data_IF_356241399191
#
_entry.id   IF_356241399191
#
_cell.length_a   1.000
_cell.length_b   1.000
_cell.length_c   1.000
_cell.angle_alpha   90.00
_cell.angle_beta   90.00
_cell.angle_gamma   90.00
#
_symmetry.space_group_name_H-M   'P 1'
#
loop_
_entity.id
_entity.type
_entity.pdbx_description
1 polymer ?
#
# COMPACT_ATOMS: atom_id res chain seq x y z
N UNK A 1 11.04 -18.77 -9.90
CA UNK A 1 11.65 -19.70 -8.85
C UNK A 1 13.06 -19.07 -8.72
N UNK A 2 13.11 -19.27 -6.73
CA UNK A 2 14.83 -19.12 -6.77
C UNK A 2 15.09 -20.36 -6.69
N UNK A 3 16.67 -20.71 -7.02
CA UNK A 3 17.29 -22.29 -6.61
C UNK A 3 17.77 -22.29 -5.74
N UNK A 4 17.80 -23.36 -4.46
CA UNK A 4 18.16 -23.56 -3.41
C UNK A 4 19.43 -22.90 -2.99
N UNK A 5 20.30 -23.70 -4.45
CA UNK A 5 21.85 -22.83 -3.99
C UNK A 5 21.93 -21.36 -3.77
N UNK A 6 21.30 -20.15 -4.29
CA UNK A 6 21.13 -19.49 -3.85
C UNK A 6 21.07 -18.92 -2.69
N UNK A 7 20.50 -19.56 -1.72
CA UNK A 7 19.90 -19.35 -0.09
C UNK A 7 21.31 -20.19 0.20
N UNK A 8 22.04 -20.90 -0.12
CA UNK A 8 23.29 -21.22 0.13
C UNK A 8 24.51 -20.64 0.11
N UNK A 9 24.69 -19.33 -1.10
CA UNK A 9 25.23 -18.79 -1.33
C UNK A 9 25.16 -17.70 -0.19
N UNK A 10 24.35 -17.38 0.37
CA UNK A 10 24.06 -16.41 1.11
C UNK A 10 22.91 -15.16 1.10
N UNK A 11 22.51 -15.78 0.05
CA UNK A 11 20.75 -14.94 -0.17
C UNK A 11 20.16 -15.00 1.15
N UNK A 12 19.35 -14.04 1.48
CA UNK A 12 18.20 -14.66 2.57
C UNK A 12 16.73 -14.14 2.04
N UNK A 13 15.85 -14.96 1.78
CA UNK A 13 14.40 -14.80 1.57
C UNK A 13 14.23 -14.40 2.91
N UNK A 14 13.16 -13.28 3.24
CA UNK A 14 12.47 -12.55 4.31
C UNK A 14 10.59 -12.35 3.26
N UNK A 15 9.68 -12.85 4.22
CA UNK A 15 8.30 -11.99 3.97
C UNK A 15 8.34 -10.90 4.78
N UNK A 16 7.02 -10.10 4.79
CA UNK A 16 6.65 -9.12 5.84
C UNK A 16 5.06 -9.50 5.57
N UNK A 17 4.53 -8.95 6.95
CA UNK A 17 2.85 -8.36 6.88
C UNK A 17 2.69 -7.64 7.38
N UNK A 18 2.09 -6.39 6.78
CA UNK A 18 1.97 -5.00 6.98
C UNK A 18 2.76 -4.40 7.25
N UNK A 19 4.00 -4.76 6.08
CA UNK A 19 5.38 -4.05 6.33
C UNK A 19 6.14 -4.33 7.96
N UNK A 20 5.33 -4.79 8.24
CA UNK A 20 6.27 -5.41 9.91
C UNK A 20 5.89 -4.04 11.12
N UNK A 21 4.39 -3.87 10.82
CA UNK A 21 4.28 -2.61 11.67
C UNK A 21 3.24 -2.94 12.52
N UNK A 22 3.24 -2.48 13.54
CA UNK A 22 2.57 -3.01 14.98
C UNK A 22 1.13 -2.00 14.32
N UNK A 23 -0.04 -2.54 14.08
CA UNK A 23 -1.23 -1.55 14.15
C UNK A 23 -1.14 -0.67 15.17
N UNK A 24 -1.76 -0.71 16.09
CA UNK A 24 -2.35 0.59 17.34
C UNK A 24 -1.26 0.98 17.87
N UNK A 25 0.42 0.74 17.80
CA UNK A 25 1.53 1.16 18.45
C UNK A 25 2.32 1.87 17.90
N UNK A 26 1.99 1.44 16.41
CA UNK A 26 3.11 2.19 15.77
C UNK A 26 1.91 3.34 13.97
N UNK A 27 1.09 2.83 13.81
CA UNK A 27 0.67 3.57 12.87
C UNK A 27 0.65 4.99 13.35
N UNK A 28 -0.06 5.62 14.42
CA UNK A 28 0.00 6.91 15.04
C UNK A 28 1.58 7.92 14.02
N UNK A 29 2.21 7.08 14.44
CA UNK A 29 3.64 7.88 13.96
C UNK A 29 3.84 7.58 12.18
N UNK A 30 3.02 7.07 11.56
CA UNK A 30 2.86 7.34 10.22
C UNK A 30 2.18 8.45 9.60
N UNK A 31 1.50 8.33 10.71
CA UNK A 31 0.51 9.61 10.45
C UNK A 31 1.78 10.85 10.63
N UNK A 32 1.91 11.16 11.62
CA UNK A 32 2.71 11.53 12.06
C UNK A 32 3.32 12.33 11.32
N UNK A 33 4.54 11.39 10.76
CA UNK A 33 5.40 11.75 9.35
C UNK A 33 4.85 12.18 8.24
N UNK A 34 3.54 11.69 7.91
CA UNK A 34 2.42 12.01 6.71
C UNK A 34 2.76 13.50 6.94
N UNK A 35 1.87 14.07 8.13
CA UNK A 35 1.60 15.34 8.61
C UNK A 35 3.14 16.01 8.31
N UNK A 36 4.15 15.68 8.60
CA UNK A 36 5.58 16.10 8.66
C UNK A 36 5.61 16.12 6.99
N UNK A 37 5.37 15.72 6.31
CA UNK A 37 5.94 15.55 5.14
C UNK A 37 7.43 14.43 4.38
N UNK A 38 7.35 13.92 5.79
CA UNK A 38 8.60 12.80 5.30
C UNK A 38 7.96 11.75 4.78
N UNK A 39 6.78 11.24 4.33
CA UNK A 39 6.33 9.94 3.14
C UNK A 39 5.15 11.19 2.35
N UNK A 40 5.65 10.94 1.30
CA UNK A 40 4.20 11.37 0.77
C UNK A 40 2.88 9.97 0.42
N UNK A 41 1.60 10.64 0.88
CA UNK A 41 1.15 9.44 0.49
C UNK A 41 -0.59 10.31 -1.11
N UNK A 42 -0.78 11.48 -0.88
CA UNK A 42 -1.36 12.10 -2.10
C UNK A 42 -1.25 11.56 -3.02
N UNK A 43 0.14 11.55 -3.57
CA UNK A 43 0.52 11.22 -4.93
C UNK A 43 0.06 9.10 -5.55
N UNK A 44 -0.37 8.79 -4.65
CA UNK A 44 -0.70 7.10 -4.43
C UNK A 44 -2.41 7.27 -4.82
N UNK A 45 -3.11 8.33 -4.38
CA UNK A 45 -4.67 8.48 -4.34
C UNK A 45 -4.69 9.39 -6.31
N UNK A 46 -4.59 8.55 -6.89
CA UNK A 46 -5.33 8.85 -8.78
C UNK A 46 -6.29 8.82 -8.54
N UNK A 47 -7.87 8.76 -7.97
CA UNK A 47 -8.93 8.47 -8.46
C UNK A 47 -9.73 9.13 -6.71
N UNK A 48 -10.78 9.57 -6.83
CA UNK A 48 -11.86 10.50 -5.90
C UNK A 48 -13.27 9.96 -6.03
N UNK A 49 -14.39 9.20 -5.51
CA UNK A 49 -15.34 9.26 -5.86
C UNK A 49 -15.86 9.00 -4.83
N UNK A 50 -17.69 9.18 -5.29
CA UNK A 50 -18.45 8.89 -3.91
C UNK A 50 -18.76 7.21 -3.57
N UNK A 51 -19.42 6.68 -2.38
CA UNK A 51 -19.93 5.65 -2.67
C UNK A 51 -20.61 4.81 -3.44
N UNK A 52 -21.66 5.90 -4.23
CA UNK A 52 -22.88 4.88 -5.00
C UNK A 52 -21.52 4.72 -6.72
N UNK A 53 -20.54 5.14 -6.98
CA UNK A 53 -19.79 5.16 -7.32
C UNK A 53 -18.56 3.75 -7.36
N UNK A 54 -19.03 2.67 -6.34
CA UNK A 54 -18.25 1.60 -5.73
C UNK A 54 -18.07 0.38 -6.98
N UNK A 55 -18.91 0.55 -7.86
CA UNK A 55 -18.46 -0.84 -8.87
C UNK A 55 -17.77 -0.31 -9.98
N UNK A 56 -17.67 1.26 -10.13
CA UNK A 56 -16.58 2.21 -11.25
C UNK A 56 -15.39 1.88 -10.63
N UNK A 57 -14.97 2.40 -9.23
CA UNK A 57 -13.61 1.88 -8.06
C UNK A 57 -13.08 0.53 -8.45
N UNK A 58 -13.87 -0.47 -8.96
CA UNK A 58 -13.72 -1.98 -9.15
C UNK A 58 -13.21 -2.10 -10.50
N UNK A 59 -13.41 -0.96 -11.32
CA UNK A 59 -13.83 -1.33 -12.79
C UNK A 59 -11.68 -0.69 -12.69
N UNK A 60 -11.94 0.32 -12.75
CA UNK A 60 -10.46 0.82 -12.28
C UNK A 60 -9.41 0.34 -12.28
N UNK A 61 -9.78 -0.56 -10.66
CA UNK A 61 -8.79 -1.55 -10.75
C UNK A 61 -8.05 -2.85 -11.44
N UNK A 62 -9.01 -2.81 -11.68
CA UNK A 62 -9.41 -4.34 -13.00
C UNK A 62 -8.36 -4.01 -14.34
N UNK A 63 -8.52 -2.55 -14.74
CA UNK A 63 -8.45 -2.26 -15.97
C UNK A 63 -6.79 -1.59 -15.68
N UNK A 64 -5.82 -1.52 -14.45
CA UNK A 64 -4.83 -1.43 -13.86
C UNK A 64 -4.63 0.23 -14.05
N UNK A 65 -6.16 1.25 -14.14
CA UNK A 65 -5.76 2.64 -13.93
C UNK A 65 -6.16 3.24 -12.71
N UNK A 66 -6.05 2.36 -11.92
CA UNK A 66 -5.84 2.97 -10.46
C UNK A 66 -5.18 2.70 -9.75
N UNK A 67 -4.24 3.47 -9.04
CA UNK A 67 -3.24 3.05 -8.00
C UNK A 67 -3.90 2.95 -6.76
N UNK A 68 -4.54 3.93 -6.10
CA UNK A 68 -5.35 3.71 -4.89
C UNK A 68 -6.94 5.04 -5.62
N UNK A 69 -7.86 4.25 -5.21
CA UNK A 69 -9.29 5.31 -5.15
C UNK A 69 -9.93 5.67 -3.99
N UNK A 70 -10.19 6.93 -3.40
CA UNK A 70 -10.45 7.08 -1.92
C UNK A 70 -12.01 7.25 -2.33
N UNK A 71 -13.23 6.86 -1.43
CA UNK A 71 -14.31 6.46 -1.23
C UNK A 71 -14.83 7.36 -0.62
N UNK A 72 -15.88 8.72 -0.48
CA UNK A 72 -16.28 10.03 0.44
C UNK A 72 -17.65 9.07 0.04
N UNK A 73 -18.01 9.63 1.80
CA UNK A 73 -19.24 9.50 2.40
C UNK A 73 -20.29 10.60 2.83
#
# INVERSE_FOLDING_TARGET
STRPFQLVTGRVWKGSAFGGVKGRTELPGYVDRYMNGDIKIDEFVTHTMGLDEINTAFDLLHEGKSIRSVILF
#
